data_IF_500703207749
#
_entry.id   IF_500703207749
#
_cell.length_a   1.000
_cell.length_b   1.000
_cell.length_c   1.000
_cell.angle_alpha   90.00
_cell.angle_beta   90.00
_cell.angle_gamma   90.00
#
_symmetry.space_group_name_H-M   'P 1'
#
loop_
_entity.id
_entity.type
_entity.pdbx_description
1 polymer ?
#
# COMPACT_ATOMS: atom_id res chain seq x y z
N UNK A 1 -2.98 36.08 -8.77
CA UNK A 1 -4.06 34.85 -8.51
C UNK A 1 -5.33 35.03 -7.94
N UNK A 2 -6.09 34.75 -8.28
CA UNK A 2 -7.96 35.20 -7.22
C UNK A 2 -8.58 33.48 -7.02
N UNK A 3 -8.24 33.00 -5.90
CA UNK A 3 -9.08 31.66 -5.41
C UNK A 3 -10.44 32.01 -5.23
N UNK A 4 -11.30 31.12 -5.81
CA UNK A 4 -12.55 30.87 -5.18
C UNK A 4 -12.90 29.52 -4.49
N UNK A 5 -13.81 29.41 -4.01
CA UNK A 5 -14.58 28.59 -3.26
C UNK A 5 -15.15 27.43 -4.42
N UNK A 6 -15.09 26.59 -4.00
CA UNK A 6 -15.35 25.40 -5.15
C UNK A 6 -15.99 23.93 -4.57
N UNK A 7 -16.60 23.13 -5.06
CA UNK A 7 -17.30 21.82 -4.64
C UNK A 7 -16.72 20.96 -3.47
N UNK A 8 -17.13 20.55 -2.83
CA UNK A 8 -16.06 19.58 -1.94
C UNK A 8 -15.64 18.13 -2.67
N UNK A 9 -16.55 17.90 -3.91
CA UNK A 9 -16.32 16.68 -4.35
C UNK A 9 -15.16 16.99 -5.39
N UNK A 10 -14.83 18.43 -5.62
CA UNK A 10 -14.20 18.67 -6.92
C UNK A 10 -12.68 18.96 -5.92
N UNK A 11 -12.62 19.63 -5.17
CA UNK A 11 -11.58 19.41 -4.06
C UNK A 11 -11.46 18.61 -3.55
N UNK A 12 -12.14 17.70 -3.16
CA UNK A 12 -11.37 16.28 -2.64
C UNK A 12 -10.52 15.77 -4.27
N UNK A 13 -11.03 15.90 -5.24
CA UNK A 13 -10.75 14.89 -6.26
C UNK A 13 -9.13 15.92 -6.80
N UNK A 14 -8.95 17.14 -6.41
CA UNK A 14 -7.56 17.81 -6.56
C UNK A 14 -6.65 17.49 -5.58
N UNK A 15 -7.07 16.79 -4.47
CA UNK A 15 -5.37 16.19 -3.75
C UNK A 15 -4.10 15.83 -4.63
N UNK A 16 -3.19 15.82 -4.20
CA UNK A 16 -2.36 15.27 -5.12
C UNK A 16 -2.41 13.81 -4.79
N UNK A 17 -1.46 13.26 -5.73
CA UNK A 17 -1.25 11.54 -5.74
C UNK A 17 -0.91 10.54 -4.97
N UNK A 18 -1.27 9.75 -4.61
CA UNK A 18 -1.26 8.56 -3.86
C UNK A 18 -0.40 7.67 -3.67
N UNK A 19 0.61 7.00 -2.83
CA UNK A 19 1.17 5.25 -3.48
C UNK A 19 -0.32 4.52 -3.76
N UNK A 20 0.45 3.83 -4.36
CA UNK A 20 -0.75 2.44 -4.59
C UNK A 20 0.27 1.45 -4.24
N UNK A 21 -0.77 0.52 -3.10
CA UNK A 21 -0.26 -0.56 -2.23
C UNK A 21 -1.36 -1.78 -2.77
N UNK A 22 -0.43 -2.80 -2.63
CA UNK A 22 -1.36 -4.38 -3.14
C UNK A 22 -1.31 -4.75 -1.30
N UNK A 23 -2.52 -5.00 -0.87
CA UNK A 23 -3.04 -5.35 0.71
C UNK A 23 -3.43 -6.80 0.39
N UNK A 24 -2.35 -8.00 1.30
CA UNK A 24 -2.49 -9.01 1.83
C UNK A 24 -2.91 -9.23 2.73
N UNK A 25 -4.26 -10.28 3.10
CA UNK A 25 -4.32 -10.80 3.98
C UNK A 25 -4.54 -12.76 3.89
N UNK A 26 -3.88 -13.53 4.57
CA UNK A 26 -3.81 -15.14 4.09
C UNK A 26 -3.52 -14.77 2.62
N UNK A 27 -4.14 -15.37 1.70
CA UNK A 27 -4.02 -15.64 0.04
C UNK A 27 -4.98 -14.77 -0.56
N UNK A 28 -5.77 -13.79 0.07
CA UNK A 28 -6.33 -12.48 -0.57
C UNK A 28 -5.26 -11.02 -0.86
N UNK A 29 -5.54 -10.54 -1.94
CA UNK A 29 -4.60 -9.79 -1.89
C UNK A 29 -5.75 -8.58 -2.53
N UNK A 30 -5.46 -7.04 -2.44
CA UNK A 30 -6.68 -5.78 -2.35
C UNK A 30 -5.64 -4.75 -3.40
N UNK A 31 -6.12 -4.27 -4.50
CA UNK A 31 -5.55 -2.87 -3.96
C UNK A 31 -6.11 -1.62 -3.89
N UNK A 32 -5.01 -0.58 -2.76
CA UNK A 32 -5.37 -0.25 -1.87
C UNK A 32 -4.92 1.18 -2.74
N UNK A 33 -5.43 3.30 -2.45
CA UNK A 33 -4.81 4.18 -2.62
C UNK A 33 -4.86 4.63 -1.18
N UNK A 34 -5.71 4.16 -0.11
CA UNK A 34 -5.56 4.78 1.40
C UNK A 34 -4.49 4.03 1.95
N UNK A 35 -3.63 4.37 1.35
CA UNK A 35 -2.22 3.90 2.69
C UNK A 35 -1.72 5.49 2.72
N UNK A 36 -0.90 5.28 4.36
CA UNK A 36 -0.19 6.33 4.10
C UNK A 36 0.75 5.69 6.10
N UNK A 37 2.31 6.07 5.57
CA UNK A 37 2.79 6.52 7.00
C UNK A 37 2.27 7.43 8.00
N UNK A 38 2.10 6.05 9.21
CA UNK A 38 1.82 6.36 10.39
C UNK A 38 2.59 7.16 11.39
N UNK A 39 3.26 6.57 12.20
CA UNK A 39 4.98 6.66 13.09
C UNK A 39 6.11 6.14 12.73
N UNK A 40 7.03 6.82 12.99
CA UNK A 40 8.50 6.78 13.20
C UNK A 40 8.54 5.47 14.55
N UNK A 41 8.22 6.11 15.97
CA UNK A 41 8.46 4.78 16.93
C UNK A 41 7.06 5.12 17.65
N UNK A 42 6.09 3.73 17.74
CA UNK A 42 6.91 2.88 17.03
C UNK A 42 6.85 2.73 15.69
N UNK A 43 7.79 2.32 14.63
CA UNK A 43 7.44 2.18 13.21
C UNK A 43 6.16 0.98 12.95
N UNK A 44 4.94 1.80 12.35
CA UNK A 44 3.63 1.96 11.52
C UNK A 44 3.02 2.62 10.57
N UNK A 45 2.33 1.93 9.69
CA UNK A 45 1.49 2.49 8.95
C UNK A 45 0.30 2.42 8.71
N UNK A 46 -0.51 2.83 7.97
CA UNK A 46 -2.16 3.12 8.12
C UNK A 46 -2.75 2.69 6.73
N UNK A 47 -3.97 2.03 6.56
CA UNK A 47 -4.24 1.74 5.60
C UNK A 47 -5.68 1.42 5.79
N UNK A 48 -6.46 2.18 4.50
CA UNK A 48 -8.31 2.72 4.56
C UNK A 48 -9.04 1.55 4.09
N UNK A 49 -9.50 0.77 4.53
CA UNK A 49 -10.82 -0.55 3.65
C UNK A 49 -12.04 -0.31 3.64
N UNK A 50 -12.76 -0.46 2.44
CA UNK A 50 -14.12 -0.02 2.65
C UNK A 50 -14.68 -1.78 3.54
N UNK A 51 -15.46 -1.11 4.02
CA UNK A 51 -16.20 -2.48 4.80
C UNK A 51 -17.03 -3.43 3.74
N UNK A 52 -17.33 -3.70 2.97
CA UNK A 52 -17.87 -4.29 2.05
C UNK A 52 -16.82 -5.24 0.83
N UNK A 53 -15.77 -4.85 1.37
CA UNK A 53 -14.44 -5.56 0.77
C UNK A 53 -14.42 -6.83 1.47
N UNK A 54 -13.77 -7.69 1.09
CA UNK A 54 -13.60 -9.17 1.62
C UNK A 54 -12.77 -9.03 2.48
N UNK A 55 -11.59 -8.31 2.30
CA UNK A 55 -10.12 -8.16 2.86
C UNK A 55 -10.72 -7.25 4.20
N UNK A 56 -11.86 -6.39 4.02
CA UNK A 56 -11.98 -5.98 5.63
C UNK A 56 -12.45 -7.24 6.46
N UNK A 57 -13.29 -8.04 6.37
CA UNK A 57 -13.63 -9.64 6.64
C UNK A 57 -12.34 -10.41 7.58
N UNK A 58 -11.47 -10.33 6.46
CA UNK A 58 -10.00 -10.89 6.67
C UNK A 58 -9.18 -10.57 7.50
N UNK A 59 -8.83 -8.98 7.28
CA UNK A 59 -8.64 -8.42 8.33
C UNK A 59 -9.06 -8.56 9.71
N UNK A 60 -10.35 -8.34 9.86
CA UNK A 60 -10.77 -8.26 11.37
C UNK A 60 -10.33 -10.02 11.65
N UNK A 61 -10.57 -10.62 11.26
CA UNK A 61 -10.43 -11.79 10.97
C UNK A 61 -8.85 -12.50 11.66
N UNK A 62 -7.96 -12.15 10.53
CA UNK A 62 -6.48 -12.05 11.10
C UNK A 62 -5.91 -11.54 11.87
N UNK A 63 -6.20 -10.10 12.00
CA UNK A 63 -5.48 -9.01 12.71
C UNK A 63 -4.32 -8.88 11.93
N UNK A 64 -3.87 -8.76 11.04
CA UNK A 64 -2.57 -8.55 10.35
C UNK A 64 -2.90 -8.52 8.84
N UNK A 65 -2.00 -7.60 8.27
CA UNK A 65 -1.66 -7.41 6.76
C UNK A 65 -0.48 -7.62 6.31
N UNK A 66 -0.21 -7.86 4.96
CA UNK A 66 0.78 -7.43 4.35
C UNK A 66 1.07 -6.73 3.43
N UNK A 67 1.40 -5.18 3.40
CA UNK A 67 2.04 -4.38 2.22
C UNK A 67 3.04 -4.58 1.10
N UNK A 68 2.32 -4.52 -0.31
CA UNK A 68 3.60 -4.52 -0.92
C UNK A 68 3.15 -3.80 -2.12
N UNK A 69 4.76 -3.06 -2.35
CA UNK A 69 4.38 -1.82 -3.27
C UNK A 69 5.05 -2.30 -4.68
N UNK A 70 3.99 -2.08 -5.39
CA UNK A 70 4.00 -2.59 -6.98
C UNK A 70 5.19 -1.41 -7.66
N UNK A 71 6.01 -1.86 -9.14
CA UNK A 71 6.58 -0.82 -9.69
C UNK A 71 5.67 -0.44 -10.76
N UNK A 72 5.75 0.89 -10.79
CA UNK A 72 5.04 1.85 -12.19
C UNK A 72 4.80 0.48 -13.53
N UNK A 73 5.73 -0.34 -13.72
CA UNK A 73 4.98 -1.42 -14.75
C UNK A 73 4.01 -2.12 -14.45
N UNK A 74 3.77 -2.57 -13.46
CA UNK A 74 3.14 -3.43 -12.47
C UNK A 74 1.44 -3.02 -12.89
N UNK A 75 0.95 -2.50 -13.74
CA UNK A 75 -0.57 -1.62 -13.50
C UNK A 75 -0.93 -2.70 -14.18
N UNK A 76 -0.59 -3.23 -14.45
CA UNK A 76 -1.80 -4.70 -14.95
C UNK A 76 -2.03 -5.44 -13.71
N UNK A 77 -1.38 -5.91 -12.77
CA UNK A 77 -1.34 -6.35 -11.58
C UNK A 77 -2.05 -5.62 -10.35
N UNK A 78 -1.85 -4.38 -10.46
CA UNK A 78 -3.12 -3.65 -9.47
C UNK A 78 -4.23 -3.10 -10.05
N UNK A 79 -4.63 -3.27 -11.34
CA UNK A 79 -5.70 -3.49 -11.88
C UNK A 79 -6.56 -4.71 -11.56
N UNK A 80 -5.62 -5.73 -11.74
CA UNK A 80 -6.63 -7.55 -11.40
C UNK A 80 -6.97 -7.38 -10.05
N UNK A 81 -6.10 -6.97 -9.22
CA UNK A 81 -6.13 -7.21 -7.28
C UNK A 81 -7.15 -6.15 -7.79
N UNK A 82 -7.47 -5.14 -7.65
CA UNK A 82 -8.27 -4.22 -7.21
C UNK A 82 -9.75 -4.27 -7.77
N UNK A 83 -10.24 -5.16 -9.00
CA UNK A 83 -11.14 -5.58 -9.69
C UNK A 83 -11.98 -7.01 -9.20
N UNK A 84 -11.24 -7.93 -9.23
CA UNK A 84 -11.43 -9.15 -8.85
C UNK A 84 -12.09 -9.36 -7.65
N UNK A 85 -12.76 -10.10 -6.56
CA UNK A 85 -13.26 -10.40 -5.37
C UNK A 85 -12.87 -11.59 -4.96
N UNK A 86 -12.28 -11.51 -3.84
CA UNK A 86 -11.58 -12.99 -3.36
C UNK A 86 -12.71 -13.93 -2.82
N UNK A 87 -14.09 -13.42 -2.77
CA UNK A 87 -15.50 -14.13 -2.76
C UNK A 87 -15.18 -14.63 -3.70
N UNK A 88 -15.01 -14.38 -5.30
CA UNK A 88 -15.91 -14.93 -6.25
C UNK A 88 -14.41 -15.47 -7.34
N UNK A 89 -13.10 -15.68 -6.90
CA UNK A 89 -12.02 -16.20 -7.02
C UNK A 89 -11.62 -17.10 -6.11
N UNK A 90 -10.94 -18.78 -6.78
CA UNK A 90 -10.26 -19.39 -5.54
C UNK A 90 -8.80 -19.08 -5.26
N UNK A 91 -8.12 -18.12 -6.13
CA UNK A 91 -6.74 -18.10 -6.05
C UNK A 91 -6.55 -16.56 -7.04
N UNK A 92 -6.41 -15.74 -6.01
CA UNK A 92 -5.91 -14.17 -6.39
C UNK A 92 -4.53 -14.50 -7.12
N UNK A 93 -3.12 -14.68 -6.48
CA UNK A 93 -2.34 -15.09 -6.97
C UNK A 93 -2.11 -15.69 -8.32
N UNK A 94 -2.85 -16.50 -8.96
CA UNK A 94 -2.74 -17.36 -9.93
C UNK A 94 -3.85 -16.31 -10.84
N UNK A 95 -4.84 -15.83 -10.63
CA UNK A 95 -5.52 -14.55 -11.30
C UNK A 95 -4.55 -13.43 -11.80
N UNK A 96 -4.06 -13.21 -11.04
CA UNK A 96 -2.88 -11.61 -11.10
C UNK A 96 -1.24 -12.04 -11.53
N UNK A 97 -1.21 -13.55 -11.19
CA UNK A 97 -0.05 -13.92 -12.32
C UNK A 97 1.44 -13.90 -11.18
N UNK A 98 1.21 -13.85 -10.30
CA UNK A 98 2.26 -13.33 -8.99
C UNK A 98 2.23 -14.62 -8.34
N UNK A 99 3.99 -14.59 -7.78
CA UNK A 99 4.26 -15.92 -6.71
C UNK A 99 3.85 -15.45 -5.62
N UNK A 100 3.19 -16.35 -4.46
CA UNK A 100 3.08 -16.15 -3.39
C UNK A 100 4.06 -16.21 -2.46
N UNK A 101 4.97 -15.49 -1.73
CA UNK A 101 6.27 -15.23 -0.62
C UNK A 101 5.58 -15.28 0.51
N UNK A 102 6.28 -16.51 1.23
CA UNK A 102 6.01 -16.36 2.79
C UNK A 102 6.55 -15.62 3.30
N UNK A 103 5.65 -14.80 4.04
CA UNK A 103 6.14 -14.16 5.86
C UNK A 103 6.77 -15.00 6.67
N UNK A 104 7.86 -14.11 7.17
CA UNK A 104 8.48 -14.40 8.61
C UNK A 104 7.53 -14.03 9.69
N UNK A 105 6.46 -13.48 9.94
CA UNK A 105 6.51 -13.27 11.33
C UNK A 105 4.58 -13.17 10.91
N UNK A 106 4.29 -12.38 9.65
CA UNK A 106 2.66 -12.93 9.78
C UNK A 106 1.99 -14.46 9.05
N UNK A 107 0.96 -14.37 9.28
CA UNK A 107 0.19 -15.83 8.76
C UNK A 107 -0.04 -15.46 7.17
N UNK A 108 -0.30 -14.21 6.94
CA UNK A 108 -0.47 -13.63 5.54
C UNK A 108 0.41 -13.99 4.61
N UNK A 109 0.28 -14.09 3.12
CA UNK A 109 0.99 -14.23 1.69
C UNK A 109 1.71 -12.66 1.42
N UNK A 110 3.19 -12.92 1.10
CA UNK A 110 2.90 -11.65 0.72
C UNK A 110 2.93 -11.55 -1.46
N UNK A 111 4.23 -10.86 -1.53
CA UNK A 111 3.85 -10.56 -3.33
C UNK A 111 5.55 -10.69 -3.51
N UNK A 112 6.01 -11.76 -4.07
CA UNK A 112 7.39 -11.93 -4.74
C UNK A 112 7.98 -10.98 -5.85
N UNK A 113 6.93 -10.62 -7.19
CA UNK A 113 7.10 -9.61 -7.24
C UNK A 113 7.11 -8.33 -6.93
N UNK A 114 6.83 -8.26 -6.06
CA UNK A 114 6.52 -6.47 -5.50
C UNK A 114 7.96 -6.21 -4.89
N UNK A 115 9.12 -5.33 -5.21
CA UNK A 115 10.49 -5.29 -4.92
C UNK A 115 10.37 -4.61 -3.34
N UNK A 116 9.40 -4.11 -2.28
CA UNK A 116 9.36 -3.75 -1.27
C UNK A 116 8.18 -4.46 -0.84
N UNK A 117 7.88 -4.87 0.28
CA UNK A 117 7.39 -5.81 1.22
C UNK A 117 7.22 -5.57 2.97
N UNK A 118 5.97 -5.30 3.40
CA UNK A 118 5.95 -4.74 4.85
C UNK A 118 4.75 -5.84 5.18
N UNK A 119 5.14 -6.49 6.68
CA UNK A 119 4.74 -7.47 7.22
C UNK A 119 3.84 -6.67 8.64
N UNK A 120 2.87 -6.23 8.58
CA UNK A 120 2.20 -5.58 9.77
C UNK A 120 1.07 -6.08 10.51
N UNK A 121 0.94 -6.37 11.83
CA UNK A 121 0.14 -6.40 12.57
C UNK A 121 -0.89 -5.40 13.29
N UNK A 122 -1.92 -5.82 13.25
CA UNK A 122 -3.18 -4.42 13.46
C UNK A 122 -2.83 -4.20 15.20
N UNK A 123 -2.26 -3.02 15.24
CA UNK A 123 -2.39 -2.43 16.78
C UNK A 123 -3.79 -1.42 17.16
N UNK A 124 -4.22 -0.72 16.23
CA UNK A 124 -5.69 0.17 16.31
C UNK A 124 -6.83 -0.08 15.09
N UNK A 125 -7.39 0.08 15.54
CA UNK A 125 -8.97 0.34 14.34
C UNK A 125 -9.19 1.95 14.88
N UNK A 126 -9.49 3.00 13.52
CA UNK A 126 -9.98 4.04 13.71
C UNK A 126 -11.11 4.29 14.11
N UNK A 127 -11.86 4.51 15.44
CA UNK A 127 -13.37 4.71 15.67
C UNK A 127 -13.70 6.10 15.10
N UNK A 128 -14.05 6.43 13.59
CA UNK A 128 -14.55 7.38 12.98
C UNK A 128 -15.22 7.15 11.81
N UNK A 129 -16.29 7.91 11.46
CA UNK A 129 -17.77 7.32 10.73
C UNK A 129 -16.87 7.80 9.71
N UNK A 130 -16.85 6.81 8.39
CA UNK A 130 -16.64 6.77 6.67
C UNK A 130 -16.79 6.01 6.25
N UNK A 131 -16.45 6.06 5.07
CA UNK A 131 -16.57 5.04 3.77
C UNK A 131 -15.22 4.07 3.99
N UNK A 132 -14.51 4.37 4.61
CA UNK A 132 -13.16 3.40 5.26
C UNK A 132 -13.41 3.30 6.82
N UNK A 133 -12.75 2.08 6.81
CA UNK A 133 -12.08 1.49 8.26
C UNK A 133 -10.99 1.84 8.38
N UNK A 134 -10.25 2.52 9.19
CA UNK A 134 -8.84 2.96 8.80
C UNK A 134 -7.97 1.99 9.84
N UNK A 135 -6.97 1.29 9.54
CA UNK A 135 -6.43 0.30 10.31
C UNK A 135 -5.06 0.63 10.62
N UNK A 136 -4.70 1.09 11.89
CA UNK A 136 -3.03 0.86 12.11
C UNK A 136 -1.85 -0.01 12.22
N UNK A 137 -1.58 -0.18 11.42
CA UNK A 137 -0.76 -1.83 11.59
C UNK A 137 0.82 -1.58 12.16
N UNK A 138 1.25 -1.81 13.47
CA UNK A 138 2.72 -1.99 13.87
C UNK A 138 3.59 -2.87 12.85
N UNK A 139 4.78 -2.28 11.61
CA UNK A 139 5.48 -3.00 11.25
C UNK A 139 6.25 -3.98 11.78
N UNK A 140 6.27 -5.34 11.60
CA UNK A 140 6.99 -6.37 12.21
C UNK A 140 8.42 -7.04 11.19
N UNK A 141 8.45 -6.96 9.95
CA UNK A 141 9.45 -7.14 9.21
C UNK A 141 8.87 -6.60 8.05
N UNK A 142 9.70 -5.96 6.98
CA UNK A 142 10.30 -5.54 5.64
C UNK A 142 11.40 -6.22 5.26
N UNK A 143 11.11 -6.63 3.39
CA UNK A 143 11.69 -6.85 2.52
C UNK A 143 11.77 -6.14 2.01
N UNK A 144 12.84 -6.31 1.40
CA UNK A 144 13.43 -5.39 0.18
C UNK A 144 14.33 -5.53 -1.29
N UNK A 145 14.43 -5.56 -2.24
CA UNK A 145 15.42 -6.02 -3.28
C UNK A 145 16.46 -5.00 -3.10
N UNK A 146 17.31 -5.79 -3.39
CA UNK A 146 18.57 -4.12 -3.07
C UNK A 146 18.80 -3.51 -4.58
N UNK A 147 18.49 -3.64 -5.49
CA UNK A 147 18.16 -2.82 -6.87
C UNK A 147 16.75 -1.60 -6.19
N UNK A 148 16.17 -1.65 -5.43
CA UNK A 148 14.97 -0.79 -5.45
C UNK A 148 15.41 0.22 -5.35
N UNK A 149 14.39 0.92 -6.15
CA UNK A 149 14.83 2.57 -5.99
C UNK A 149 13.30 2.68 -6.19
N UNK A 150 13.29 4.43 -5.23
CA UNK A 150 12.22 4.56 -4.42
C UNK A 150 10.98 5.32 -5.38
N UNK A 151 11.47 5.71 -6.85
CA UNK A 151 10.74 6.81 -7.95
C UNK A 151 10.06 5.21 -8.71
N UNK A 152 10.56 4.21 -8.77
CA UNK A 152 9.61 3.23 -9.65
C UNK A 152 8.27 3.26 -8.57
N UNK A 153 7.61 3.26 -7.45
CA UNK A 153 6.46 3.29 -6.99
C UNK A 153 5.82 3.51 -7.82
N UNK A 154 4.43 2.79 -7.75
CA UNK A 154 3.43 3.65 -8.71
C UNK A 154 2.23 4.67 -7.90
N UNK A 155 2.18 5.62 -8.45
CA UNK A 155 1.03 6.53 -7.87
C UNK A 155 0.17 6.32 -8.43
N UNK A 156 -0.66 7.01 -8.10
CA UNK A 156 -2.56 7.13 -8.28
C UNK A 156 -3.17 8.68 -7.94
N UNK A 157 -3.67 9.04 -9.31
CA UNK A 157 -4.08 10.39 -9.07
C UNK A 157 -5.76 10.83 -9.82
N UNK A 158 -6.70 10.70 -9.11
CA UNK A 158 -8.03 10.78 -9.89
C UNK A 158 -7.62 10.07 -10.69
N UNK A 159 -7.89 8.71 -10.70
CA UNK A 159 -8.38 7.44 -11.50
C UNK A 159 -7.25 7.40 -12.64
N UNK A 160 -5.88 7.73 -12.60
CA UNK A 160 -4.83 8.15 -13.29
C UNK A 160 -3.56 6.98 -12.24
N UNK A 161 -2.63 6.17 -13.08
CA UNK A 161 -1.46 5.92 -12.66
C UNK A 161 -0.47 6.52 -13.29
N UNK A 162 0.72 7.02 -12.90
CA UNK A 162 1.54 7.79 -12.75
C UNK A 162 2.72 7.00 -11.92
N UNK A 163 4.27 7.68 -12.76
CA UNK A 163 5.24 7.72 -12.16
C UNK A 163 5.53 8.65 -10.91
N UNK A 164 6.51 8.48 -10.29
CA UNK A 164 7.01 9.11 -9.20
C UNK A 164 7.92 10.53 -10.30
N UNK A 165 7.83 11.98 -9.82
CA UNK A 165 8.14 12.48 -10.42
C UNK A 165 9.59 13.29 -10.73
N UNK A 166 10.53 13.68 -11.10
CA UNK A 166 11.94 14.32 -11.29
C UNK A 166 12.45 14.78 -10.02
N UNK A 167 13.19 14.22 -9.35
CA UNK A 167 13.88 14.62 -8.30
C UNK A 167 14.30 16.54 -8.93
N UNK A 168 14.00 17.05 -7.65
CA UNK A 168 13.97 18.38 -7.55
C UNK A 168 14.91 18.80 -6.08
N UNK A 169 15.22 18.66 -4.82
CA UNK A 169 16.25 19.12 -4.14
C UNK A 169 16.44 18.26 -3.13
N UNK A 170 16.89 18.10 -1.83
CA UNK A 170 16.29 17.49 -0.81
C UNK A 170 16.48 18.40 0.11
N UNK A 171 14.88 17.99 0.83
CA UNK A 171 14.20 19.09 1.70
C UNK A 171 15.42 19.04 3.27
N UNK A 172 15.84 18.04 3.03
CA UNK A 172 16.89 18.05 5.02
C UNK A 172 18.72 17.97 4.31
N UNK A 173 19.93 18.15 4.85
CA UNK A 173 20.70 18.03 4.69
C UNK A 173 21.29 16.18 4.09
N UNK A 174 21.46 15.90 3.31
CA UNK A 174 21.55 14.45 3.11
C UNK A 174 22.04 13.86 4.29
N UNK A 175 21.50 12.71 4.44
CA UNK A 175 22.06 11.75 5.51
C UNK A 175 23.69 11.48 5.32
N UNK A 176 24.69 10.61 5.77
CA UNK A 176 25.66 10.50 5.20
C UNK A 176 25.34 9.22 4.78
N UNK A 177 25.65 9.17 3.18
CA UNK A 177 26.17 7.82 2.89
C UNK A 177 26.40 7.11 3.69
N UNK A 178 25.83 5.65 4.16
CA UNK A 178 26.86 4.86 5.33
C UNK A 178 27.95 3.87 4.40
N UNK A 179 29.11 4.48 4.68
CA UNK A 179 29.76 4.11 4.13
C UNK A 179 30.17 2.75 4.26
N UNK A 180 30.28 2.20 3.04
CA UNK A 180 30.92 0.60 3.16
C UNK A 180 31.12 0.09 4.12
N UNK A 181 30.61 -0.47 5.01
CA UNK A 181 31.68 -1.88 5.62
C UNK A 181 32.09 -2.84 5.13
N UNK A 182 33.09 -2.74 5.03
CA UNK A 182 34.18 -3.61 4.35
C UNK A 182 34.11 -4.64 5.51
#
# INVERSE_FOLDING_TARGET
MKKSETDLSKGIRALPSFPVVLVTVGRNIMTAGAFHFYSFAPPSVMIGVVPKRYTYELINEYNEFGINIPKADQTQLVRVCGSLSGREVADKYKEARVTPMRSSVIRSYLIEECPLNIECEVVHKVDFPGTHQWYVGAIRAVHIDEDFERDQALMFWSGEYRRVGEFLEYALKRPPTDASTT
#
